data_IF_147037310145
#
_entry.id   IF_147037310145
#
_cell.length_a   1.000
_cell.length_b   1.000
_cell.length_c   1.000
_cell.angle_alpha   90.00
_cell.angle_beta   90.00
_cell.angle_gamma   90.00
#
_symmetry.space_group_name_H-M   'P 1'
#
loop_
_entity.id
_entity.type
_entity.pdbx_description
1 polymer ?
#
# COMPACT_ATOMS: atom_id res chain seq x y z
N UNK A 1 14.21 11.22 -9.32
CA UNK A 1 13.54 10.64 -8.05
C UNK A 1 14.64 10.72 -6.71
N UNK A 2 14.17 11.14 -5.60
CA UNK A 2 14.91 11.33 -4.23
C UNK A 2 14.37 9.93 -3.77
N UNK A 3 15.14 9.46 -2.85
CA UNK A 3 15.09 8.20 -2.09
C UNK A 3 14.27 8.32 -1.13
N UNK A 4 13.37 7.20 -1.00
CA UNK A 4 12.45 7.31 0.16
C UNK A 4 12.58 5.97 1.24
N UNK A 5 13.31 5.67 2.00
CA UNK A 5 13.72 4.80 2.96
C UNK A 5 12.74 4.47 4.03
N UNK A 6 11.09 5.18 3.83
CA UNK A 6 10.33 4.48 4.55
C UNK A 6 10.25 3.43 4.65
N UNK A 7 10.25 1.98 4.09
CA UNK A 7 10.32 0.58 4.52
C UNK A 7 11.59 0.36 6.12
N UNK A 8 12.93 0.46 5.35
CA UNK A 8 13.99 0.48 5.71
C UNK A 8 13.87 0.20 7.48
N UNK A 9 12.83 0.88 8.18
CA UNK A 9 13.11 0.99 9.28
C UNK A 9 11.97 -0.60 9.62
N UNK A 10 10.85 -0.54 8.64
CA UNK A 10 10.36 -2.25 8.64
C UNK A 10 10.76 -3.50 8.49
N UNK A 11 12.03 -3.48 8.07
CA UNK A 11 12.24 -4.55 7.76
C UNK A 11 12.73 -5.46 8.04
N UNK A 12 12.81 -5.22 10.08
CA UNK A 12 13.29 -6.79 11.23
C UNK A 12 12.03 -7.03 11.33
N UNK A 13 10.27 -6.07 11.47
CA UNK A 13 9.37 -6.60 11.43
C UNK A 13 8.79 -7.60 10.23
N UNK A 14 9.08 -7.35 9.18
CA UNK A 14 8.87 -8.11 8.21
C UNK A 14 8.96 -8.95 7.70
N UNK A 15 10.73 -9.26 8.22
CA UNK A 15 11.60 -10.48 8.23
C UNK A 15 11.09 -11.41 9.25
N UNK A 16 10.57 -10.95 10.48
CA UNK A 16 10.03 -11.65 11.73
C UNK A 16 8.44 -12.10 11.56
N UNK A 17 7.64 -11.29 10.22
CA UNK A 17 6.38 -12.08 10.04
C UNK A 17 6.26 -12.98 8.77
N UNK A 18 7.20 -12.82 7.63
CA UNK A 18 7.00 -13.52 6.56
C UNK A 18 7.23 -15.50 6.57
N UNK A 19 7.56 -15.55 7.52
CA UNK A 19 7.83 -16.72 7.96
C UNK A 19 7.83 -18.03 6.65
N UNK A 20 8.56 -17.70 5.64
CA UNK A 20 8.97 -18.37 4.51
C UNK A 20 8.08 -18.15 3.16
N UNK A 21 6.80 -17.50 3.77
CA UNK A 21 6.26 -16.74 2.65
C UNK A 21 6.34 -15.34 2.00
N UNK A 22 6.09 -15.24 1.04
CA UNK A 22 6.16 -14.25 -0.12
C UNK A 22 5.64 -13.28 0.99
N UNK A 23 5.95 -11.61 0.61
CA UNK A 23 5.64 -10.68 0.65
C UNK A 23 4.39 -10.21 -0.06
N UNK A 24 3.10 -9.79 -0.34
CA UNK A 24 2.74 -9.81 -1.39
C UNK A 24 2.64 -8.13 -1.44
N UNK A 25 2.58 -7.43 -2.30
CA UNK A 25 2.88 -5.94 -2.66
C UNK A 25 2.01 -5.49 -3.42
N UNK A 26 1.20 -4.69 -3.42
CA UNK A 26 -0.15 -4.07 -3.70
C UNK A 26 0.26 -3.23 -4.68
N UNK A 27 0.42 -2.78 -6.00
CA UNK A 27 0.35 -1.51 -6.50
C UNK A 27 2.19 -1.34 -5.93
N UNK A 28 2.48 -2.21 -7.11
CA UNK A 28 4.50 -2.32 -6.37
C UNK A 28 5.19 -0.93 -7.64
N UNK A 29 4.01 -0.39 -8.22
CA UNK A 29 4.44 0.87 -9.30
C UNK A 29 5.78 0.37 -9.99
N UNK A 30 7.01 1.24 -9.87
CA UNK A 30 8.38 1.30 -10.82
C UNK A 30 9.27 0.04 -10.02
N UNK A 31 8.85 -0.40 -8.77
CA UNK A 31 9.53 -1.50 -8.14
C UNK A 31 10.51 -0.98 -7.00
N UNK A 32 10.39 0.20 -6.63
CA UNK A 32 11.52 0.64 -5.43
C UNK A 32 11.19 0.04 -4.41
N UNK A 33 9.59 -0.09 -3.69
CA UNK A 33 9.56 -1.06 -2.38
C UNK A 33 10.05 -2.37 -2.69
N UNK A 34 9.65 -3.04 -4.02
CA UNK A 34 10.06 -4.32 -4.30
C UNK A 34 11.32 -4.48 -4.01
N UNK A 35 12.02 -3.67 -4.71
CA UNK A 35 14.05 -3.51 -4.84
C UNK A 35 14.54 -3.73 -3.27
N UNK A 36 13.90 -3.02 -2.60
CA UNK A 36 13.90 -2.93 -1.11
C UNK A 36 14.01 -4.12 -0.41
N UNK A 37 12.67 -4.90 -0.78
CA UNK A 37 12.16 -6.23 -0.11
C UNK A 37 13.26 -7.52 -0.75
N UNK A 38 13.63 -7.69 -2.08
CA UNK A 38 14.50 -8.31 -2.81
C UNK A 38 15.71 -8.31 -2.28
N UNK A 39 16.20 -6.94 -2.06
CA UNK A 39 17.65 -6.61 -1.47
C UNK A 39 17.50 -7.18 -0.02
N UNK A 40 16.48 -7.79 0.85
CA UNK A 40 16.54 -7.70 2.35
C UNK A 40 16.20 -9.73 2.73
N UNK A 41 16.25 -9.93 0.92
CA UNK A 41 16.12 -11.32 1.14
C UNK A 41 14.97 -12.37 0.52
N UNK A 42 13.75 -11.22 1.04
CA UNK A 42 12.16 -11.50 0.69
C UNK A 42 12.07 -11.90 -0.76
N UNK A 43 11.04 -13.12 -0.75
CA UNK A 43 10.42 -13.04 -1.58
C UNK A 43 9.42 -12.25 -2.08
N UNK A 44 8.99 -12.19 -3.22
CA UNK A 44 8.05 -10.73 -3.45
C UNK A 44 7.07 -11.24 -4.58
N UNK A 45 5.73 -11.26 -4.12
CA UNK A 45 5.14 -11.01 -5.45
C UNK A 45 4.14 -9.80 -5.63
N UNK A 46 4.16 -9.48 -6.84
CA UNK A 46 3.83 -7.77 -6.37
C UNK A 46 2.62 -8.31 -7.65
N UNK A 47 2.13 -6.60 -8.00
CA UNK A 47 1.39 -6.77 -9.16
C UNK A 47 0.85 -4.67 -9.26
N UNK A 48 0.75 -4.72 -10.47
CA UNK A 48 -0.03 -2.99 -10.69
C UNK A 48 -0.91 -3.40 -11.65
N UNK A 49 -1.91 -2.14 -11.77
CA UNK A 49 -2.46 -2.34 -13.00
C UNK A 49 -2.02 -1.42 -14.41
N UNK A 50 -0.77 -0.79 -14.07
CA UNK A 50 -0.12 0.03 -14.86
C UNK A 50 0.96 -0.75 -15.82
N UNK A 51 0.45 -1.31 -17.21
CA UNK A 51 1.42 -1.82 -17.90
C UNK A 51 3.25 -1.35 -17.83
N UNK A 52 3.26 -0.29 -17.54
CA UNK A 52 4.45 0.43 -17.53
C UNK A 52 5.23 -0.13 -16.57
N UNK A 53 4.18 0.45 -15.20
CA UNK A 53 4.79 0.17 -13.80
C UNK A 53 5.44 -1.45 -14.33
N UNK A 54 4.98 -2.47 -14.21
CA UNK A 54 4.79 -3.94 -14.26
C UNK A 54 6.08 -3.97 -15.18
N UNK A 55 6.31 -3.87 -16.56
CA UNK A 55 7.46 -3.85 -17.25
C UNK A 55 8.72 -3.24 -16.35
N UNK A 56 8.30 -1.99 -15.68
CA UNK A 56 10.07 -1.39 -15.67
C UNK A 56 10.25 -2.46 -14.28
N UNK A 57 9.02 -2.86 -13.47
CA UNK A 57 9.66 -3.28 -11.99
C UNK A 57 10.09 -5.04 -12.28
N UNK A 58 9.79 -5.87 -13.64
CA UNK A 58 10.60 -7.25 -14.01
C UNK A 58 11.72 -6.67 -14.27
N UNK A 59 11.68 -5.72 -15.17
CA UNK A 59 13.41 -5.27 -15.49
C UNK A 59 14.45 -5.16 -14.58
N UNK A 60 13.55 -4.14 -13.59
CA UNK A 60 14.70 -3.93 -12.43
C UNK A 60 14.75 -5.03 -11.41
N UNK A 61 13.99 -5.40 -11.08
CA UNK A 61 13.98 -6.95 -10.17
C UNK A 61 13.41 -7.89 -10.71
N UNK A 62 13.78 -8.64 -11.42
CA UNK A 62 13.77 -9.85 -12.46
C UNK A 62 13.53 -11.16 -11.62
N UNK A 63 13.67 -11.29 -10.20
CA UNK A 63 13.32 -12.59 -9.18
C UNK A 63 12.24 -12.21 -8.40
N UNK A 64 11.71 -11.24 -8.52
CA UNK A 64 10.65 -10.66 -8.03
C UNK A 64 9.29 -11.33 -8.89
N UNK A 65 8.25 -11.91 -8.45
CA UNK A 65 6.72 -12.96 -9.05
C UNK A 65 6.02 -11.39 -9.36
N UNK A 66 6.11 -10.26 -10.65
CA UNK A 66 5.65 -9.21 -10.93
C UNK A 66 3.94 -9.33 -11.93
N UNK A 67 3.12 -8.89 -11.57
CA UNK A 67 1.66 -9.08 -12.38
C UNK A 67 1.37 -7.78 -12.75
N UNK A 68 0.88 -8.28 -14.28
CA UNK A 68 -0.48 -6.97 -14.16
C UNK A 68 -1.39 -7.37 -14.11
N UNK A 69 -2.57 -6.95 -12.55
CA UNK A 69 -3.50 -6.94 -12.14
C UNK A 69 -4.52 -5.94 -11.73
N UNK A 70 -6.09 -5.27 -11.62
CA UNK A 70 -6.58 -5.12 -11.00
C UNK A 70 -6.70 -4.82 -9.21
N UNK A 71 -6.27 -4.33 -8.40
CA UNK A 71 -6.63 -4.85 -7.23
C UNK A 71 -8.51 -5.59 -6.92
N UNK A 72 -8.86 -4.76 -7.68
CA UNK A 72 -10.30 -5.60 -7.65
C UNK A 72 -10.54 -7.14 -8.27
N UNK A 73 -9.85 -7.75 -8.83
CA UNK A 73 -9.22 -9.24 -9.52
C UNK A 73 -9.18 -10.10 -7.81
N UNK A 74 -9.77 -11.04 -8.02
CA UNK A 74 -9.07 -12.13 -6.76
C UNK A 74 -7.43 -12.07 -6.53
N UNK A 75 -7.08 -11.99 -5.49
CA UNK A 75 -5.59 -11.95 -5.63
C UNK A 75 -4.92 -13.16 -6.14
N UNK A 76 -3.69 -12.92 -6.17
CA UNK A 76 -2.82 -14.18 -6.48
C UNK A 76 -3.23 -15.65 -5.88
N UNK A 77 -3.20 -16.35 -6.64
CA UNK A 77 -3.44 -17.96 -5.83
C UNK A 77 -2.44 -18.53 -5.22
N UNK A 78 -1.23 -18.06 -5.10
CA UNK A 78 -0.38 -17.65 -3.91
C UNK A 78 0.06 -16.99 -2.74
N UNK A 79 -0.74 -16.36 -2.78
CA UNK A 79 -1.44 -14.81 -2.08
C UNK A 79 -2.31 -15.10 -1.16
N UNK A 80 -1.78 -16.27 -0.20
CA UNK A 80 -2.70 -17.22 0.74
C UNK A 80 -2.16 -16.80 2.67
N UNK A 81 -2.80 -17.17 3.15
CA UNK A 81 -1.99 -17.25 4.70
C UNK A 81 -0.72 -16.49 4.79
N UNK A 82 -0.40 -15.38 4.31
CA UNK A 82 0.78 -14.35 4.26
C UNK A 82 0.94 -14.36 5.86
N UNK A 83 2.20 -14.02 6.02
CA UNK A 83 2.77 -12.85 7.24
C UNK A 83 2.92 -11.35 6.78
N UNK A 84 3.04 -11.01 5.56
CA UNK A 84 3.34 -9.81 5.57
C UNK A 84 2.50 -9.08 4.21
N UNK A 85 1.58 -7.90 3.60
CA UNK A 85 1.30 -7.38 3.06
C UNK A 85 1.84 -6.08 2.98
N UNK A 86 2.26 -5.45 1.53
CA UNK A 86 2.71 -4.07 1.69
C UNK A 86 1.53 -3.66 0.36
N UNK A 87 1.33 -2.14 0.36
CA UNK A 87 0.24 -1.54 0.26
C UNK A 87 0.50 0.45 0.24
N UNK A 88 1.82 0.48 -0.53
CA UNK A 88 2.05 2.07 -0.28
C UNK A 88 1.47 2.75 -1.73
N UNK A 89 0.77 3.70 -1.22
CA UNK A 89 -0.03 4.74 -1.84
C UNK A 89 -0.70 4.12 -2.88
N UNK A 90 -1.36 2.80 -2.85
CA UNK A 90 -2.11 2.02 -3.99
C UNK A 90 -4.18 2.00 -3.17
N UNK A 91 -4.40 2.32 -1.63
CA UNK A 91 -5.42 1.88 -1.47
C UNK A 91 -6.40 2.92 -1.96
N UNK A 92 -6.01 4.24 -2.17
CA UNK A 92 -6.16 5.61 -2.21
C UNK A 92 -7.48 5.79 -3.74
N UNK A 93 -7.55 4.66 -4.51
CA UNK A 93 -8.28 4.88 -5.82
C UNK A 93 -9.65 4.80 -5.50
N UNK A 94 -10.36 4.49 -4.62
CA UNK A 94 -11.60 3.86 -4.57
C UNK A 94 -12.31 4.71 -3.90
N UNK A 95 -14.21 4.65 -4.43
CA UNK A 95 -14.68 4.67 -3.17
C UNK A 95 -15.06 4.32 -1.85
N UNK A 96 -15.48 4.96 -1.13
CA UNK A 96 -15.43 4.24 0.45
C UNK A 96 -15.21 2.89 0.57
N UNK A 97 -16.59 2.25 0.30
CA UNK A 97 -17.47 0.82 0.31
C UNK A 97 -16.22 0.10 -0.06
N UNK A 98 -15.93 0.09 -1.49
CA UNK A 98 -14.88 -0.43 -1.94
C UNK A 98 -13.73 -0.25 -1.39
N UNK A 99 -13.16 0.66 -0.85
CA UNK A 99 -11.99 0.55 -0.30
C UNK A 99 -12.04 -0.33 1.09
N UNK A 100 -13.21 -0.09 1.38
CA UNK A 100 -13.65 -1.32 2.56
C UNK A 100 -13.32 -2.58 2.67
N UNK A 101 -13.77 -2.67 1.22
CA UNK A 101 -14.15 -4.59 0.40
C UNK A 101 -12.50 -5.02 0.46
N UNK A 102 -11.77 -3.89 -0.17
CA UNK A 102 -10.42 -4.12 -0.74
C UNK A 102 -9.83 -4.17 0.70
N UNK A 103 -9.81 -3.53 1.63
CA UNK A 103 -9.07 -3.89 2.95
C UNK A 103 -9.24 -5.13 3.28
N UNK A 104 -10.87 -5.18 3.79
CA UNK A 104 -11.32 -7.01 4.06
C UNK A 104 -10.64 -8.09 3.47
N UNK A 105 -10.69 -7.94 2.09
CA UNK A 105 -9.57 -8.85 1.38
C UNK A 105 -8.84 -9.25 1.73
N UNK A 106 -7.95 -7.87 1.60
CA UNK A 106 -6.60 -7.70 2.20
C UNK A 106 -5.98 -8.69 3.72
N UNK A 107 -7.07 -8.36 4.49
CA UNK A 107 -7.20 -8.85 5.91
C UNK A 107 -7.02 -10.04 5.78
N UNK A 108 -8.32 -10.72 5.03
CA UNK A 108 -8.73 -12.21 4.91
C UNK A 108 -7.38 -12.98 4.22
N UNK A 109 -6.02 -12.44 3.54
CA UNK A 109 -4.88 -12.91 2.77
C UNK A 109 -3.94 -12.75 3.95
N UNK A 110 -4.01 -12.48 4.66
CA UNK A 110 -3.21 -12.38 5.97
C UNK A 110 -3.38 -13.90 6.73
N UNK A 111 -2.18 -14.50 7.30
CA UNK A 111 -2.80 -14.99 8.25
C UNK A 111 -3.02 -14.16 9.36
N UNK A 112 -3.72 -14.70 10.71
CA UNK A 112 -4.34 -14.21 11.86
C UNK A 112 -2.65 -13.83 12.71
N UNK A 113 -2.19 -12.99 13.30
CA UNK A 113 -1.50 -11.87 13.69
C UNK A 113 -0.45 -11.70 12.08
N UNK A 114 -0.58 -11.88 10.98
CA UNK A 114 0.13 -11.25 9.86
C UNK A 114 -0.27 -9.65 9.90
N UNK A 115 0.57 -9.05 9.28
CA UNK A 115 1.05 -7.24 9.34
C UNK A 115 0.54 -7.00 7.49
N UNK A 116 -0.13 -6.22 7.83
CA UNK A 116 -0.10 -4.86 6.87
C UNK A 116 0.39 -3.80 6.96
N UNK A 117 1.59 -3.23 5.88
CA UNK A 117 2.21 -1.81 6.25
C UNK A 117 1.33 -1.20 4.81
N UNK A 118 1.00 -0.26 4.86
CA UNK A 118 0.27 1.03 4.32
C UNK A 118 0.92 2.25 3.96
N UNK A 119 1.17 3.16 2.85
CA UNK A 119 0.47 4.32 3.11
C UNK A 119 -1.01 5.11 2.43
N UNK A 120 -1.04 6.18 2.75
CA UNK A 120 -2.43 6.54 2.47
C UNK A 120 -2.10 7.94 2.38
N UNK A 121 -2.70 8.70 1.58
CA UNK A 121 -2.97 9.83 0.99
C UNK A 121 -3.81 10.75 2.36
N UNK A 122 -2.40 11.50 2.64
CA UNK A 122 -2.90 12.94 3.52
C UNK A 122 -4.42 13.87 3.26
N UNK A 123 -5.20 14.37 4.22
CA UNK A 123 -5.76 14.97 3.71
C UNK A 123 -5.06 16.71 3.71
N UNK A 124 -3.79 16.26 4.63
CA UNK A 124 -2.81 17.70 4.42
C UNK A 124 -1.80 17.56 3.07
N UNK A 125 -2.09 17.10 2.29
CA UNK A 125 -1.58 16.63 1.12
C UNK A 125 -1.76 17.91 0.36
N UNK A 126 -0.95 18.79 0.06
CA UNK A 126 -1.74 20.21 -0.43
C UNK A 126 -0.94 20.32 -2.01
N UNK A 127 0.22 19.36 -2.45
CA UNK A 127 0.97 19.10 -3.39
C UNK A 127 -0.02 18.42 -4.20
N UNK A 128 -0.50 17.66 -4.38
CA UNK A 128 -1.18 16.15 -4.86
C UNK A 128 -2.70 16.08 -4.76
N UNK A 129 -3.52 16.69 -4.73
CA UNK A 129 -5.06 17.03 -5.28
C UNK A 129 -5.97 16.70 -3.39
N UNK A 130 -5.44 17.39 -2.11
CA UNK A 130 -6.56 17.05 -1.16
C UNK A 130 -7.01 18.36 -1.70
N UNK A 131 -7.28 19.47 -2.23
CA UNK A 131 -7.70 20.75 -2.49
C UNK A 131 -7.68 20.76 -4.14
N UNK A 132 -8.90 22.06 -3.90
CA UNK A 132 -8.71 23.32 -5.38
C UNK A 132 -9.57 22.10 -6.52
N UNK A 133 -9.96 20.52 -6.75
CA UNK A 133 -10.57 19.86 -7.45
C UNK A 133 -11.77 19.61 -6.45
N UNK A 134 -13.04 18.94 -7.65
CA UNK A 134 -14.43 18.36 -7.18
C UNK A 134 -14.40 17.25 -6.31
N UNK A 135 -14.81 17.27 -5.35
CA UNK A 135 -15.43 16.15 -4.08
C UNK A 135 -16.82 15.53 -5.17
N UNK A 136 -16.35 14.36 -5.13
CA UNK A 136 -17.34 13.08 -5.49
C UNK A 136 -17.91 12.57 -4.15
N UNK A 137 -17.41 12.22 -3.02
CA UNK A 137 -17.88 11.91 -2.05
C UNK A 137 -16.80 12.23 -0.46
N UNK A 138 -17.07 12.52 0.35
CA UNK A 138 -16.37 13.00 1.39
C UNK A 138 -14.71 12.38 1.16
N UNK A 139 -13.70 13.17 1.25
CA UNK A 139 -12.90 13.15 1.10
C UNK A 139 -11.80 12.43 -0.06
N UNK A 140 -13.01 12.34 -1.30
CA UNK A 140 -12.81 11.00 -2.46
C UNK A 140 -12.89 12.35 -3.37
N UNK A 141 -11.93 12.74 -4.10
CA UNK A 141 -11.97 14.18 -5.02
C UNK A 141 -11.16 13.27 -6.58
N UNK A 142 -11.78 14.53 -7.78
CA UNK A 142 -11.17 13.92 -8.93
C UNK A 142 -10.09 14.74 -9.22
N UNK A 143 -9.27 14.41 -9.19
CA UNK A 143 -7.33 15.17 -8.89
C UNK A 143 -7.10 14.81 -11.03
N UNK A 144 -7.01 15.54 -11.86
CA UNK A 144 -6.46 15.54 -12.82
C UNK A 144 -7.16 14.42 -13.70
N UNK A 145 -8.69 14.19 -13.53
CA UNK A 145 -8.70 12.87 -14.64
C UNK A 145 -9.13 11.61 -13.76
N UNK A 146 -8.53 11.40 -12.25
CA UNK A 146 -8.00 10.17 -12.12
C UNK A 146 -8.93 10.62 -10.50
N UNK A 147 -9.65 9.98 -10.02
CA UNK A 147 -10.42 9.89 -8.99
C UNK A 147 -9.38 9.29 -7.45
N UNK A 148 -9.14 10.07 -6.04
CA UNK A 148 -8.49 9.84 -5.09
C UNK A 148 -9.28 9.99 -3.70
N UNK A 149 -8.44 9.46 -3.12
CA UNK A 149 -9.09 9.51 -1.63
C UNK A 149 -7.94 10.29 -0.77
N UNK A 150 -8.22 10.65 0.01
CA UNK A 150 -7.56 11.67 1.12
C UNK A 150 -7.76 11.20 2.27
N UNK A 151 -7.14 11.12 3.38
CA UNK A 151 -7.39 10.26 4.55
C UNK A 151 -7.25 11.25 5.68
N UNK A 152 -8.27 12.09 6.36
CA UNK A 152 -7.62 12.28 7.76
C UNK A 152 -7.69 11.05 9.18
N UNK A 153 -6.93 11.14 10.38
CA UNK A 153 -6.77 10.27 11.22
C UNK A 153 -8.06 9.59 11.55
N UNK A 154 -9.04 10.29 11.50
CA UNK A 154 -10.26 9.57 12.03
C UNK A 154 -11.24 8.66 10.61
N UNK A 155 -10.82 8.96 9.55
CA UNK A 155 -10.83 8.22 8.06
C UNK A 155 -10.11 6.79 8.52
N UNK A 156 -8.79 6.97 8.70
CA UNK A 156 -7.91 6.15 9.22
C UNK A 156 -8.11 5.22 9.98
N UNK A 157 -8.92 5.31 11.40
CA UNK A 157 -9.27 4.80 12.33
C UNK A 157 -10.42 4.01 11.69
N UNK A 158 -11.34 4.68 10.86
CA UNK A 158 -12.42 3.76 10.57
C UNK A 158 -12.59 2.60 9.84
N UNK A 159 -11.62 3.07 8.56
CA UNK A 159 -10.65 1.97 7.58
C UNK A 159 -10.49 0.94 7.98
N UNK A 160 -9.43 1.00 9.29
CA UNK A 160 -9.40 -0.38 10.19
C UNK A 160 -9.78 -0.81 11.42
N UNK A 161 -11.09 -0.31 11.29
CA UNK A 161 -11.77 -0.45 12.94
C UNK A 161 -11.85 -1.51 12.79
N UNK A 162 -12.05 -2.30 11.82
CA UNK A 162 -12.31 -4.06 12.15
C UNK A 162 -11.76 -5.12 11.91
N UNK A 163 -10.98 -5.73 12.89
CA UNK A 163 -10.18 -7.23 12.77
C UNK A 163 -9.01 -6.46 12.53
N UNK A 164 -8.44 -5.75 13.03
CA UNK A 164 -7.05 -4.91 12.91
C UNK A 164 -6.29 -4.42 14.19
N UNK A 165 -5.88 -4.60 14.40
CA UNK A 165 -4.51 -3.93 15.45
C UNK A 165 -3.61 -3.04 15.27
N UNK A 166 -3.87 -1.94 15.24
CA UNK A 166 -2.77 -0.88 14.71
C UNK A 166 -1.71 -0.76 15.50
N UNK A 167 -0.39 -1.24 14.94
CA UNK A 167 0.98 -0.83 15.18
C UNK A 167 1.33 0.40 15.54
N UNK A 168 1.00 0.89 14.34
CA UNK A 168 2.05 2.34 14.35
C UNK A 168 1.32 3.00 13.36
N UNK A 169 0.79 4.05 13.63
CA UNK A 169 0.13 5.15 13.02
C UNK A 169 1.01 6.67 12.78
N UNK A 170 1.17 7.06 12.15
CA UNK A 170 2.17 8.15 11.62
C UNK A 170 2.18 9.31 10.27
N UNK A 171 1.60 10.13 10.55
CA UNK A 171 1.69 11.32 9.86
C UNK A 171 2.94 11.78 9.13
N UNK A 172 3.24 11.38 7.97
CA UNK A 172 4.67 11.45 7.51
C UNK A 172 4.76 12.21 6.20
N UNK A 173 5.85 13.12 5.68
CA UNK A 173 6.49 13.30 4.71
C UNK A 173 7.25 13.30 3.75
N UNK A 174 7.48 12.85 2.66
CA UNK A 174 7.97 12.55 2.10
C UNK A 174 8.13 13.53 0.49
N UNK A 175 9.37 13.73 0.11
CA UNK A 175 9.92 14.58 -1.52
C UNK A 175 10.06 13.58 -2.39
N UNK A 176 9.80 12.53 -2.48
CA UNK A 176 10.35 11.17 -3.47
C UNK A 176 9.64 11.82 -4.75
N UNK A 177 8.45 12.55 -5.01
CA UNK A 177 7.61 13.07 -6.30
C UNK A 177 8.24 14.26 -6.83
N UNK A 178 9.64 15.45 -5.65
CA UNK A 178 10.23 16.43 -5.63
C UNK A 178 9.23 17.94 -5.20
N UNK A 179 7.77 17.21 -5.29
CA UNK A 179 6.92 18.10 -4.33
C UNK A 179 7.31 17.51 -2.84
N UNK A 180 6.42 18.44 -2.05
CA UNK A 180 6.61 17.90 -0.62
C UNK A 180 5.03 17.32 -0.81
N UNK A 181 5.05 15.82 -0.53
CA UNK A 181 3.66 14.87 -0.21
C UNK A 181 3.49 14.46 1.33
N UNK A 182 2.53 14.60 1.48
CA UNK A 182 2.15 14.23 3.16
C UNK A 182 1.20 12.59 3.00
N UNK A 183 1.30 11.80 3.70
CA UNK A 183 0.68 10.90 4.16
C UNK A 183 0.39 10.24 5.25
N UNK A 184 0.11 9.02 5.61
CA UNK A 184 -0.16 8.31 6.83
C UNK A 184 0.69 7.20 6.44
N UNK A 185 1.54 6.70 7.29
CA UNK A 185 2.06 5.23 7.28
C UNK A 185 1.77 4.75 8.42
N UNK A 186 0.69 4.10 7.62
CA UNK A 186 0.59 2.70 8.78
C UNK A 186 0.47 1.23 8.87
N UNK A 187 1.11 0.97 10.12
CA UNK A 187 1.33 -0.63 10.26
C UNK A 187 0.31 -1.06 11.17
N UNK A 188 -0.61 -2.62 10.71
CA UNK A 188 -1.08 -3.00 11.32
C UNK A 188 -0.74 -4.45 11.36
N UNK A 189 -1.54 -5.43 12.22
CA UNK A 189 -1.85 -6.40 12.36
C UNK A 189 -3.15 -7.41 12.36
N UNK A 190 -3.37 -7.94 11.40
CA UNK A 190 -4.38 -8.66 11.93
C UNK A 190 -4.97 -9.22 12.59
N UNK A 191 -6.13 -8.84 13.71
CA UNK A 191 -6.62 -9.66 15.26
C UNK A 191 -6.96 -11.12 14.72
N UNK A 192 -7.09 -11.50 16.04
CA UNK A 192 -6.54 -13.03 16.31
C UNK A 192 -8.12 -13.79 15.75
#
# INVERSE_FOLDING_TARGET
MFPDPWLDRWLTLIEAHTAERPVLEIGCGYGDDTATLVAAGLRVIGFDLSRAAVASTRMRVPSANIQRRDIRDPLPEDATDLGVILASLSLHYFPWDETLLIVDRVRLALRPGGVLLCRLNSTEDKNFGSHGYTEIEPGYFMVDGQPKRFFDENAVHQLFADGWNIIALEHTTTKKYGKTKSAWEVVLERAR
#
